data_IF_797204978868
#
_entry.id   IF_797204978868
#
_cell.length_a   1.000
_cell.length_b   1.000
_cell.length_c   1.000
_cell.angle_alpha   90.00
_cell.angle_beta   90.00
_cell.angle_gamma   90.00
#
_symmetry.space_group_name_H-M   'P 1'
#
loop_
_entity.id
_entity.type
_entity.pdbx_description
1 polymer ?
#
# COMPACT_ATOMS: atom_id res chain seq x y z
N UNK A 1 13.23 -0.81 4.89
CA UNK A 1 12.87 -0.28 3.79
C UNK A 1 13.72 -1.04 2.76
N UNK A 2 15.05 -0.81 2.52
CA UNK A 2 15.78 -1.26 1.58
C UNK A 2 15.81 -2.76 1.55
N UNK A 3 16.19 -3.35 2.60
CA UNK A 3 15.98 -5.04 2.92
C UNK A 3 14.98 -5.50 2.36
N UNK A 4 13.94 -4.94 2.36
CA UNK A 4 12.51 -5.62 1.35
C UNK A 4 12.35 -5.28 0.20
N UNK A 5 12.71 -3.97 -0.18
CA UNK A 5 13.03 -4.09 -1.83
C UNK A 5 13.64 -4.74 -2.38
N UNK A 6 14.78 -5.06 -1.81
CA UNK A 6 15.84 -5.61 -2.26
C UNK A 6 16.10 -7.26 -1.60
N UNK A 7 15.04 -7.90 -0.63
CA UNK A 7 14.62 -9.24 -0.40
C UNK A 7 13.76 -9.83 -1.09
N UNK A 8 12.93 -8.84 -1.62
CA UNK A 8 11.35 -9.00 -1.91
C UNK A 8 10.55 -9.97 -0.91
N UNK A 9 10.92 -9.61 0.89
CA UNK A 9 10.58 -10.30 1.48
C UNK A 9 9.92 -9.57 2.77
N UNK A 10 9.35 -9.24 3.51
CA UNK A 10 8.98 -8.68 4.52
C UNK A 10 7.74 -8.61 5.21
N UNK A 11 8.09 -8.59 6.84
CA UNK A 11 6.28 -8.97 7.17
C UNK A 11 5.44 -8.30 6.99
N UNK A 12 4.23 -8.15 7.62
CA UNK A 12 2.84 -7.34 7.06
C UNK A 12 3.15 -5.67 7.66
N UNK A 13 4.07 -5.65 8.83
CA UNK A 13 4.59 -4.13 8.91
C UNK A 13 5.69 -3.81 8.05
N UNK A 14 6.23 -4.06 7.37
CA UNK A 14 6.83 -3.93 6.78
C UNK A 14 6.35 -3.25 5.39
N UNK A 15 5.51 -3.99 4.89
CA UNK A 15 4.92 -3.95 3.61
C UNK A 15 3.82 -2.86 3.75
N UNK A 16 3.52 -2.79 5.05
CA UNK A 16 2.37 -1.52 5.15
C UNK A 16 3.16 -0.03 5.15
N UNK A 17 4.29 -0.22 6.34
CA UNK A 17 5.28 0.74 5.78
C UNK A 17 5.86 1.38 4.64
N UNK A 18 6.12 0.31 3.39
CA UNK A 18 6.29 0.71 2.27
C UNK A 18 5.18 1.08 1.05
N UNK A 19 3.73 0.50 1.80
CA UNK A 19 2.85 0.84 0.27
C UNK A 19 2.40 2.75 1.14
N UNK A 20 3.15 3.11 2.48
CA UNK A 20 2.37 4.13 3.17
C UNK A 20 3.64 5.45 2.46
N UNK A 21 4.65 4.97 2.02
CA UNK A 21 6.08 5.65 1.78
C UNK A 21 5.59 5.88 0.42
N UNK A 22 5.12 5.07 -0.52
CA UNK A 22 4.82 4.98 -1.73
C UNK A 22 3.26 6.17 -2.46
N UNK A 23 2.19 5.95 -1.38
CA UNK A 23 1.34 6.69 -1.00
C UNK A 23 1.72 7.95 -0.91
N UNK A 24 2.41 8.58 -0.12
CA UNK A 24 2.74 9.66 0.16
C UNK A 24 3.77 10.30 -0.97
N UNK A 25 4.58 9.13 -1.72
CA UNK A 25 5.23 9.55 -2.90
C UNK A 25 4.47 10.31 -4.00
N UNK A 26 3.08 9.67 -4.12
CA UNK A 26 1.89 10.21 -4.59
C UNK A 26 1.45 10.98 -4.26
N UNK A 27 1.61 11.54 -3.06
CA UNK A 27 0.45 13.46 -2.60
C UNK A 27 -0.26 12.57 -2.15
N UNK A 28 -0.41 11.67 -1.63
CA UNK A 28 -1.73 11.04 -0.60
C UNK A 28 -1.56 11.28 0.82
N UNK A 29 -2.74 12.26 1.68
CA UNK A 29 -2.47 11.82 2.86
C UNK A 29 -2.37 10.49 3.35
N UNK A 30 -1.12 10.17 3.75
CA UNK A 30 -1.15 8.71 3.85
C UNK A 30 -0.83 8.26 5.29
N UNK A 31 -1.24 7.31 6.24
CA UNK A 31 -0.41 6.72 7.22
C UNK A 31 -0.73 5.46 7.48
N UNK A 32 0.48 4.79 8.28
CA UNK A 32 0.67 3.53 8.83
C UNK A 32 -0.34 3.59 9.92
N UNK A 33 -1.47 2.50 10.21
CA UNK A 33 -2.30 2.16 11.08
C UNK A 33 -2.05 1.33 11.30
N UNK A 34 -1.77 1.27 13.23
CA UNK A 34 -1.25 -0.06 14.17
C UNK A 34 -2.92 -0.43 14.85
N UNK A 35 -3.50 -1.38 15.27
CA UNK A 35 -4.42 -1.55 15.70
C UNK A 35 -4.58 -3.50 16.07
N UNK A 36 -5.86 -4.02 16.07
CA UNK A 36 -6.06 -5.30 15.75
C UNK A 36 -6.64 -5.78 14.63
N UNK A 37 -7.01 -6.78 14.23
CA UNK A 37 -8.38 -7.56 13.54
C UNK A 37 -9.40 -7.63 14.30
N UNK A 38 -10.48 -8.16 13.80
CA UNK A 38 -11.61 -8.13 14.24
C UNK A 38 -11.63 -9.74 15.26
N UNK A 39 -10.34 -10.47 14.96
CA UNK A 39 -10.28 -11.74 16.08
C UNK A 39 -9.35 -11.43 17.69
N UNK A 40 -8.63 -10.29 17.40
CA UNK A 40 -7.99 -9.44 18.57
C UNK A 40 -6.53 -9.34 18.24
N UNK A 41 -5.96 -10.31 16.95
CA UNK A 41 -4.16 -10.22 16.42
C UNK A 41 -3.99 -8.88 16.39
N UNK A 42 -2.61 -8.55 16.56
CA UNK A 42 -2.01 -7.23 16.03
C UNK A 42 -1.92 -7.37 14.49
N UNK A 43 -2.27 -5.97 13.88
CA UNK A 43 -2.11 -6.28 12.82
C UNK A 43 -1.70 -4.43 12.26
N UNK A 44 -1.10 -4.18 11.46
CA UNK A 44 -0.74 -3.21 10.73
C UNK A 44 -1.15 -2.68 9.13
N UNK A 45 -2.31 -1.81 8.67
CA UNK A 45 -2.46 -1.64 7.52
C UNK A 45 -2.28 0.09 7.47
N UNK A 46 -2.94 0.29 5.81
CA UNK A 46 -2.27 1.79 5.76
C UNK A 46 -3.63 3.12 5.34
N UNK A 47 -4.45 3.29 5.48
CA UNK A 47 -5.31 4.36 5.87
C UNK A 47 -4.83 5.60 4.80
N UNK A 48 -5.43 6.04 3.89
CA UNK A 48 -5.68 7.79 3.07
C UNK A 48 -6.58 8.19 3.51
N UNK A 49 -6.06 9.44 4.09
CA UNK A 49 -7.17 10.61 4.62
C UNK A 49 -7.58 11.38 3.19
N UNK A 50 -8.83 11.92 2.54
CA UNK A 50 -9.31 12.71 1.84
C UNK A 50 -10.14 13.22 2.63
N UNK A 51 -9.51 14.76 2.62
CA UNK A 51 -10.30 15.87 3.37
C UNK A 51 -10.74 17.34 2.48
N UNK A 52 -12.22 17.34 2.45
CA UNK A 52 -13.30 17.92 1.68
C UNK A 52 -13.72 19.05 2.49
N UNK A 53 -13.10 19.98 1.92
CA UNK A 53 -13.11 21.30 2.76
C UNK A 53 -14.69 22.22 2.72
N UNK A 54 -15.40 21.77 1.81
CA UNK A 54 -16.75 22.48 1.88
C UNK A 54 -17.48 21.75 2.93
N UNK A 55 -17.49 20.22 2.62
CA UNK A 55 -18.31 19.57 3.73
C UNK A 55 -17.28 19.24 5.00
N UNK A 56 -16.95 19.53 5.13
CA UNK A 56 -15.88 19.71 6.51
C UNK A 56 -15.55 17.78 6.71
N UNK A 57 -15.53 17.33 6.10
CA UNK A 57 -15.61 15.79 6.10
C UNK A 57 -14.97 15.19 5.62
N UNK A 58 -13.88 13.88 6.42
CA UNK A 58 -12.67 13.41 6.34
C UNK A 58 -13.27 12.11 5.50
N UNK A 59 -12.86 11.89 4.14
CA UNK A 59 -13.06 10.40 3.55
C UNK A 59 -11.42 9.35 3.86
N UNK A 60 -11.74 8.21 4.46
CA UNK A 60 -11.12 7.46 5.01
C UNK A 60 -11.09 6.48 4.04
N UNK A 61 -9.81 5.77 3.24
CA UNK A 61 -9.75 4.78 2.68
C UNK A 61 -8.49 3.93 3.47
N UNK A 62 -9.03 2.66 3.75
CA UNK A 62 -7.67 1.56 4.24
C UNK A 62 -7.59 0.58 2.76
N UNK A 63 -6.15 0.45 3.14
CA UNK A 63 -5.58 -0.64 2.08
C UNK A 63 -4.97 -1.69 2.97
N UNK A 64 -4.80 -2.76 2.39
CA UNK A 64 -4.67 -4.06 2.98
C UNK A 64 -3.10 -4.35 2.20
N UNK A 65 -1.99 -4.29 2.64
CA UNK A 65 -0.69 -4.44 2.01
C UNK A 65 -0.83 -5.60 1.40
N UNK A 66 -0.84 -6.67 2.17
CA UNK A 66 -0.79 -8.38 1.50
C UNK A 66 -1.66 -8.23 0.08
N UNK A 67 -3.01 -7.40 -0.09
CA UNK A 67 -3.98 -8.46 -0.67
C UNK A 67 -3.98 -7.14 -1.81
N UNK A 68 -3.53 -5.58 -1.75
CA UNK A 68 -4.18 -4.82 -2.35
C UNK A 68 -5.45 -4.39 -1.90
N UNK A 69 -6.43 -5.13 -1.07
CA UNK A 69 -8.07 -4.93 -0.94
C UNK A 69 -8.22 -3.68 -0.75
N UNK A 70 -8.82 -2.62 -1.09
CA UNK A 70 -9.28 -1.78 -0.52
C UNK A 70 -10.83 -1.08 -0.02
N UNK A 71 -10.77 -0.43 0.95
CA UNK A 71 -12.28 -0.10 1.95
C UNK A 71 -12.34 0.76 1.87
N UNK A 72 -13.42 1.88 1.76
CA UNK A 72 -14.07 3.36 2.52
C UNK A 72 -14.41 2.79 3.46
N UNK A 73 -14.16 3.51 4.87
CA UNK A 73 -14.56 3.66 6.04
C UNK A 73 -16.33 4.14 5.64
N UNK A 74 -17.14 3.80 6.29
CA UNK A 74 -18.48 4.33 6.56
C UNK A 74 -19.31 4.31 5.10
N UNK A 75 -18.66 2.95 4.07
CA UNK A 75 -19.63 3.01 3.56
C UNK A 75 -20.52 1.73 3.63
N UNK A 76 -21.61 2.00 2.83
CA UNK A 76 -22.58 0.74 3.14
C UNK A 76 -22.56 -0.93 2.72
N UNK A 77 -21.66 -0.68 1.64
CA UNK A 77 -21.49 -1.54 0.71
C UNK A 77 -21.44 -2.73 1.03
N UNK A 78 -21.07 -4.34 0.75
CA UNK A 78 -20.31 -5.06 1.59
C UNK A 78 -18.75 -5.10 0.78
N UNK A 79 -18.02 -4.33 0.02
CA UNK A 79 -16.94 -3.96 -0.64
C UNK A 79 -16.52 -3.33 0.30
N UNK A 80 -16.84 -2.58 1.30
CA UNK A 80 -16.43 -1.53 2.72
C UNK A 80 -16.23 -2.80 3.94
N UNK A 81 -16.80 -3.51 3.88
CA UNK A 81 -16.59 -4.88 5.49
C UNK A 81 -15.07 -4.90 5.10
N UNK A 82 -14.21 -4.07 6.32
CA UNK A 82 -12.63 -4.59 6.64
C UNK A 82 -12.71 -6.05 7.91
N UNK A 83 -11.60 -5.98 7.89
CA UNK A 83 -11.23 -7.51 9.26
C UNK A 83 -10.71 -6.78 10.64
N UNK A 84 -10.67 -5.13 10.03
CA UNK A 84 -9.96 -4.29 11.58
C UNK A 84 -10.78 -4.55 12.73
N UNK A 85 -10.47 -4.65 13.75
CA UNK A 85 -11.08 -4.71 14.63
C UNK A 85 -11.09 -3.37 15.89
N UNK A 86 -9.68 -2.95 16.49
CA UNK A 86 -9.43 -1.89 17.12
C UNK A 86 -8.17 -0.68 16.56
N UNK A 87 -8.49 0.37 16.64
CA UNK A 87 -7.44 0.58 16.15
C UNK A 87 -6.46 2.23 17.41
N UNK A 88 -5.17 1.63 17.59
CA UNK A 88 -4.57 2.85 18.87
C UNK A 88 -3.70 3.75 18.65
N UNK A 89 -2.97 3.61 17.14
CA UNK A 89 -2.70 4.78 16.63
C UNK A 89 -2.28 4.82 15.53
N UNK A 90 -2.25 6.33 15.12
CA UNK A 90 -1.67 6.58 13.23
C UNK A 90 -0.58 7.09 13.16
N UNK A 91 0.33 7.00 12.51
CA UNK A 91 1.58 7.63 11.89
C UNK A 91 2.22 7.81 10.52
N UNK A 92 3.14 8.61 10.22
CA UNK A 92 3.51 8.43 9.06
C UNK A 92 5.15 9.17 9.49
N UNK A 93 5.69 9.54 8.12
CA UNK A 93 7.25 10.06 8.35
C UNK A 93 7.24 11.71 9.28
N UNK A 94 6.10 12.06 9.64
CA UNK A 94 6.16 13.63 10.22
C UNK A 94 5.49 13.87 11.68
N UNK A 95 4.51 12.57 11.43
CA UNK A 95 3.63 13.16 12.47
C UNK A 95 3.25 11.63 13.22
N UNK A 96 2.79 11.64 14.34
CA UNK A 96 2.53 10.40 14.83
C UNK A 96 1.16 10.92 16.46
N UNK A 97 -0.16 9.98 15.67
CA UNK A 97 -1.54 10.68 16.54
C UNK A 97 -1.85 8.74 17.41
N UNK A 98 -1.91 9.35 18.99
CA UNK A 98 -2.86 7.90 19.94
C UNK A 98 -4.17 8.37 19.62
N UNK A 99 -4.70 7.24 19.05
CA UNK A 99 -6.66 7.28 20.28
C UNK A 99 -6.55 7.32 21.01
N UNK A 100 -7.58 8.46 21.67
CA UNK A 100 -7.71 8.74 22.60
C UNK A 100 -8.93 8.93 22.79
N UNK A 101 -10.19 8.25 22.21
CA UNK A 101 -11.48 7.84 22.16
C UNK A 101 -12.01 7.07 22.85
N UNK A 102 -13.43 7.24 23.53
CA UNK A 102 -13.93 6.39 24.14
C UNK A 102 -14.18 4.61 23.83
N UNK A 103 -14.74 4.90 22.24
CA UNK A 103 -14.58 3.59 21.80
C UNK A 103 -13.35 3.52 20.52
N UNK A 104 -12.82 2.32 20.22
CA UNK A 104 -11.20 2.49 19.79
C UNK A 104 -11.63 1.43 18.93
N UNK A 105 -13.11 1.12 18.46
CA UNK A 105 -13.55 0.10 17.22
C UNK A 105 -13.35 1.18 15.93
N UNK A 106 -12.79 0.56 15.20
CA UNK A 106 -12.13 1.11 13.68
C UNK A 106 -13.59 1.64 13.02
N UNK A 107 -14.51 0.84 13.30
CA UNK A 107 -15.97 0.96 12.75
C UNK A 107 -16.26 2.23 12.98
N UNK A 108 -16.40 2.71 14.31
CA UNK A 108 -16.86 3.81 14.95
C UNK A 108 -15.96 4.79 15.20
N UNK A 109 -14.57 4.64 14.84
CA UNK A 109 -13.76 5.78 14.89
C UNK A 109 -13.50 7.00 14.14
N UNK A 110 -13.65 8.17 14.62
CA UNK A 110 -13.53 9.18 14.09
C UNK A 110 -12.05 9.66 13.40
N UNK A 111 -11.71 10.25 12.20
CA UNK A 111 -10.28 10.23 11.33
C UNK A 111 -9.91 11.23 11.48
N UNK A 112 -10.97 12.46 12.21
CA UNK A 112 -10.63 13.29 12.31
C UNK A 112 -9.48 13.71 12.97
N UNK A 113 -7.69 13.86 12.70
CA UNK A 113 -6.98 13.52 13.39
C UNK A 113 -6.40 14.89 13.64
N UNK A 114 -7.36 16.06 13.46
CA UNK A 114 -7.00 17.65 14.19
C UNK A 114 -8.07 17.83 15.53
N UNK A 115 -8.76 16.77 15.76
CA UNK A 115 -9.41 16.64 16.91
C UNK A 115 -9.29 16.60 18.18
N UNK A 116 -8.24 16.94 19.13
CA UNK A 116 -7.55 16.85 19.98
C UNK A 116 -8.31 15.63 21.27
N UNK A 117 -9.34 15.86 21.05
CA UNK A 117 -10.15 15.14 22.20
C UNK A 117 -10.51 13.51 21.43
N UNK A 118 -10.12 13.54 20.47
CA UNK A 118 -9.95 12.52 19.79
C UNK A 118 -8.80 11.35 19.23
N UNK A 119 -7.59 12.37 19.11
CA UNK A 119 -5.92 12.27 18.74
C UNK A 119 -5.56 13.20 19.43
N UNK A 120 -4.35 12.11 19.97
CA UNK A 120 -3.64 12.96 21.03
C UNK A 120 -1.47 13.28 20.12
N UNK A 121 -1.71 14.07 19.53
CA UNK A 121 -0.43 14.50 18.66
C UNK A 121 0.81 14.49 19.68
N UNK A 122 1.73 13.66 18.89
CA UNK A 122 3.17 13.75 19.87
C UNK A 122 3.77 14.46 18.65
N UNK A 123 4.53 15.86 20.12
CA UNK A 123 5.43 16.56 19.57
C UNK A 123 5.78 16.59 18.83
N UNK A 124 5.80 17.42 17.67
CA UNK A 124 6.79 17.56 16.60
C UNK A 124 8.18 17.28 16.86
N UNK A 125 8.76 18.47 17.54
CA UNK A 125 10.46 18.28 18.30
C UNK A 125 10.60 16.88 18.36
N UNK A 126 9.88 15.79 19.78
CA UNK A 126 10.14 15.06 19.80
C UNK A 126 10.44 14.00 18.75
N UNK A 127 9.39 14.12 17.38
CA UNK A 127 9.53 13.37 16.38
C UNK A 127 10.98 13.77 15.94
N UNK A 128 11.17 14.68 15.62
CA UNK A 128 12.61 15.66 14.70
C UNK A 128 14.10 14.78 15.33
N UNK A 129 13.39 14.75 16.27
CA UNK A 129 15.20 13.92 17.76
C UNK A 129 15.01 12.60 17.11
N UNK A 130 13.56 11.59 16.34
CA UNK A 130 14.50 10.35 16.53
C UNK A 130 15.39 10.23 15.14
N UNK A 131 16.15 9.87 15.68
CA UNK A 131 17.68 9.48 14.54
C UNK A 131 17.17 8.95 13.21
N UNK A 132 16.87 9.75 12.16
CA UNK A 132 17.14 9.69 10.74
C UNK A 132 17.92 9.03 10.53
N UNK A 133 18.01 7.71 9.72
CA UNK A 133 18.88 7.26 9.33
C UNK A 133 19.49 7.93 8.46
N UNK A 134 20.95 8.58 8.53
CA UNK A 134 21.90 9.40 7.96
C UNK A 134 22.29 8.91 6.77
N UNK A 135 22.03 7.27 6.35
CA UNK A 135 22.28 7.07 5.05
C UNK A 135 20.71 6.69 4.74
N UNK A 136 19.78 7.10 4.36
CA UNK A 136 18.73 6.33 3.03
C UNK A 136 19.98 5.97 1.71
N UNK A 137 20.52 4.89 1.19
CA UNK A 137 20.77 4.74 -0.24
C UNK A 137 20.24 5.34 -0.74
N UNK A 138 20.75 5.64 -2.07
CA UNK A 138 19.84 6.06 -2.75
C UNK A 138 19.39 5.06 -4.01
N UNK A 139 18.19 4.98 -4.15
CA UNK A 139 17.61 4.08 -4.65
C UNK A 139 18.35 4.48 -6.11
N UNK A 140 19.01 3.50 -6.03
CA UNK A 140 20.09 3.72 -7.67
C UNK A 140 19.10 3.05 -8.76
N UNK A 141 18.53 3.69 -9.57
CA UNK A 141 17.85 3.90 -10.50
C UNK A 141 19.08 3.15 -11.70
N UNK A 142 18.36 1.45 -11.83
CA UNK A 142 19.12 0.98 -12.46
C UNK A 142 18.50 1.12 -13.97
N UNK A 143 19.04 1.59 -15.09
CA UNK A 143 18.55 1.91 -16.41
C UNK A 143 18.25 0.34 -16.97
N UNK A 144 17.54 -0.51 -16.05
CA UNK A 144 16.73 -1.40 -17.32
C UNK A 144 16.18 -0.75 -18.52
N UNK A 145 16.49 -1.20 -19.37
CA UNK A 145 15.37 -1.24 -20.80
C UNK A 145 14.91 -2.25 -21.03
N UNK A 146 13.79 -2.46 -19.96
CA UNK A 146 12.21 -2.95 -19.92
C UNK A 146 12.25 -3.44 -21.18
N UNK A 147 11.89 -2.84 -21.70
CA UNK A 147 11.16 -3.10 -23.31
C UNK A 147 12.12 -3.76 -24.30
N UNK A 148 13.31 -3.54 -24.05
CA UNK A 148 14.66 -4.33 -24.72
C UNK A 148 15.07 -6.03 -24.10
N UNK A 149 14.23 -5.89 -22.78
CA UNK A 149 14.25 -7.14 -21.90
C UNK A 149 13.12 -8.19 -22.33
N UNK A 150 12.17 -7.29 -22.20
CA UNK A 150 10.91 -7.25 -22.96
C UNK A 150 11.07 -8.41 -23.82
N UNK A 151 11.27 -7.21 -25.24
CA UNK A 151 11.09 -8.41 -26.75
C UNK A 151 12.29 -9.23 -26.37
N UNK A 152 13.60 -9.04 -25.90
CA UNK A 152 14.03 -10.76 -25.73
C UNK A 152 13.73 -11.71 -25.28
N UNK A 153 12.73 -11.34 -23.89
CA UNK A 153 12.49 -12.56 -23.40
C UNK A 153 10.89 -13.16 -24.35
N UNK A 154 10.13 -12.02 -24.48
CA UNK A 154 9.34 -12.42 -25.62
C UNK A 154 9.57 -13.38 -26.52
N UNK A 155 10.07 -13.13 -27.18
CA UNK A 155 11.17 -13.68 -28.67
C UNK A 155 11.95 -15.18 -28.04
N UNK A 156 12.41 -15.24 -27.38
CA UNK A 156 12.98 -16.76 -26.85
C UNK A 156 11.94 -17.38 -26.20
N UNK A 157 10.69 -16.82 -25.63
CA UNK A 157 9.51 -17.75 -25.82
C UNK A 157 9.08 -17.99 -26.60
N UNK A 158 8.70 -17.57 -27.71
CA UNK A 158 8.17 -17.68 -29.21
C UNK A 158 9.10 -18.79 -29.17
N UNK A 159 10.49 -18.41 -29.69
CA UNK A 159 10.71 -19.59 -29.98
C UNK A 159 10.55 -20.77 -29.38
N UNK A 160 10.86 -21.32 -28.28
CA UNK A 160 10.90 -22.37 -27.52
C UNK A 160 9.39 -23.14 -27.77
N UNK A 161 8.26 -22.34 -27.07
CA UNK A 161 6.91 -22.62 -27.44
C UNK A 161 6.49 -23.08 -29.24
N UNK A 162 7.25 -22.48 -30.36
CA UNK A 162 7.14 -22.93 -31.50
C UNK A 162 8.02 -24.56 -31.38
N UNK A 163 8.74 -24.41 -31.13
CA UNK A 163 9.78 -25.48 -31.34
C UNK A 163 8.83 -26.83 -30.63
N UNK A 164 8.75 -26.76 -29.45
CA UNK A 164 8.01 -27.86 -29.04
C UNK A 164 6.83 -28.00 -29.52
N UNK A 165 6.01 -26.81 -29.89
CA UNK A 165 4.46 -27.77 -30.50
C UNK A 165 4.84 -28.45 -31.90
N UNK A 166 5.75 -27.46 -32.33
CA UNK A 166 6.40 -27.93 -33.76
C UNK A 166 6.88 -29.87 -33.48
N UNK A 167 7.44 -30.02 -32.56
CA UNK A 167 8.11 -31.66 -32.70
C UNK A 167 6.13 -32.29 -31.86
N UNK A 168 5.65 -31.76 -31.49
CA UNK A 168 4.27 -32.10 -31.52
C UNK A 168 3.15 -31.83 -32.55
N UNK A 169 3.72 -31.65 -34.02
CA UNK A 169 3.10 -31.92 -34.69
C UNK A 169 1.85 -31.10 -35.07
N UNK A 170 2.22 -29.88 -34.11
CA UNK A 170 1.02 -28.56 -33.84
C UNK A 170 1.77 -27.41 -34.66
N UNK A 171 0.53 -26.53 -35.19
CA UNK A 171 1.17 -25.25 -35.59
C UNK A 171 0.98 -24.18 -35.10
N UNK A 172 2.01 -23.14 -35.26
CA UNK A 172 1.78 -21.74 -33.69
C UNK A 172 1.92 -20.82 -35.04
N UNK A 173 0.78 -19.87 -34.28
CA UNK A 173 0.81 -18.52 -34.81
C UNK A 173 0.90 -18.01 -34.22
N UNK A 174 0.96 -16.54 -34.36
CA UNK A 174 1.52 -15.53 -33.13
C UNK A 174 0.66 -14.78 -33.37
N UNK A 175 0.15 -13.65 -32.51
CA UNK A 175 -0.29 -12.60 -32.87
C UNK A 175 -0.04 -11.58 -32.38
N UNK A 176 0.18 -9.94 -33.09
CA UNK A 176 0.84 -9.49 -32.38
C UNK A 176 0.12 -8.44 -32.03
N UNK A 177 -1.32 -8.10 -32.58
CA UNK A 177 -2.41 -7.33 -32.11
C UNK A 177 -3.10 -7.49 -31.03
N UNK A 178 -3.33 -9.17 -30.28
CA UNK A 178 -3.82 -9.74 -29.20
C UNK A 178 -3.66 -8.81 -27.75
N UNK A 179 -2.78 -8.59 -27.81
CA UNK A 179 -1.87 -7.79 -26.64
C UNK A 179 -2.59 -6.09 -26.53
N UNK A 180 -2.95 -5.76 -27.44
CA UNK A 180 -3.68 -4.78 -27.74
C UNK A 180 -5.43 -5.00 -27.07
N UNK A 181 -5.70 -6.00 -27.50
CA UNK A 181 -7.11 -6.70 -27.98
C UNK A 181 -7.60 -6.70 -26.00
N UNK A 182 -6.58 -7.69 -25.59
CA UNK A 182 -6.44 -7.56 -24.01
C UNK A 182 -6.15 -6.40 -23.22
N UNK A 183 -5.73 -5.52 -23.17
CA UNK A 183 -5.63 -4.41 -22.55
C UNK A 183 -6.39 -3.97 -22.29
N UNK A 184 -6.83 -3.99 -20.52
CA UNK A 184 -8.29 -3.24 -20.41
C UNK A 184 -8.61 -1.68 -20.34
#
# INVERSE_FOLDING_TARGET
>A
MHTVLSSRRGDVEEHAILLCNLLLGFRFEAYCVIGTTLAGDPHMWVATLERDSELNRVKVTFWESLTGSRYTHGGSDSASVHKYGKIGCVFNHESFYANVQSDDAVRACSFDLNNMSHWKAMDPAAIQEIRRRKHVPELSHVPLSTHMMEEVLEQSLRDLISKRRGLNGLATHWDEELSQLLSP
#
